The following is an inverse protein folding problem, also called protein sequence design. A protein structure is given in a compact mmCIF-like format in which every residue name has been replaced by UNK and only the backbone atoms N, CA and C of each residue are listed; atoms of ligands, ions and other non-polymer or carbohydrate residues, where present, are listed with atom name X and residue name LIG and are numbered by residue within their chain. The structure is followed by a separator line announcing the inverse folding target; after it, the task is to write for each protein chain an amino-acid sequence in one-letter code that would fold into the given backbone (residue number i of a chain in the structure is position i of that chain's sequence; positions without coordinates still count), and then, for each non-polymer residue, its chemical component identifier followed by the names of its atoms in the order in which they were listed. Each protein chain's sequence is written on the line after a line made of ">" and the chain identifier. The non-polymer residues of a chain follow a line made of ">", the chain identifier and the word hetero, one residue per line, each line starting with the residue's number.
data_IF_225158745778
#
_entry.id   IF_225158745778
#
_cell.length_a   1.000
_cell.length_b   1.000
_cell.length_c   1.000
_cell.angle_alpha   90.00
_cell.angle_beta   90.00
_cell.angle_gamma   90.00
#
_symmetry.space_group_name_H-M   'P 1'
#
loop_
_entity.id
_entity.type
_entity.pdbx_description
1 polymer ?
#
# COMPACT_ATOMS: atom_id res chain seq x y z
N UNK A 1 11.93 -10.91 -8.08
CA UNK A 1 11.46 -11.56 -6.77
C UNK A 1 9.98 -11.34 -7.13
N UNK A 2 9.27 -12.78 -7.78
CA UNK A 2 8.07 -13.00 -8.45
C UNK A 2 6.82 -12.97 -7.78
N UNK A 3 6.58 -11.74 -7.03
CA UNK A 3 5.64 -11.82 -5.65
C UNK A 3 4.36 -11.23 -6.89
N UNK A 4 2.86 -11.50 -6.83
CA UNK A 4 1.81 -11.00 -7.39
C UNK A 4 1.35 -9.88 -6.48
N UNK A 5 1.72 -9.24 -5.43
CA UNK A 5 0.99 -8.57 -4.39
C UNK A 5 1.09 -8.72 -3.32
N UNK A 6 1.13 -7.75 -2.19
CA UNK A 6 1.24 -7.49 -0.72
C UNK A 6 -0.56 -7.57 -0.23
N UNK A 7 -1.24 -8.20 0.40
CA UNK A 7 -2.55 -7.59 0.90
C UNK A 7 -2.07 -7.66 2.43
N UNK A 8 -2.34 -6.41 3.16
CA UNK A 8 -2.01 -6.09 4.33
C UNK A 8 -3.41 -6.15 5.43
N UNK A 9 -3.60 -6.97 6.00
CA UNK A 9 -5.14 -6.76 6.55
C UNK A 9 -4.60 -5.74 8.21
N UNK A 10 -5.52 -5.75 8.68
CA UNK A 10 -5.28 -5.32 10.31
C UNK A 10 -4.46 -5.73 11.06
N UNK A 11 -3.85 -5.23 11.84
CA UNK A 11 -2.95 -5.94 12.60
C UNK A 11 -1.77 -5.27 13.76
N UNK A 12 -0.87 -5.47 13.95
CA UNK A 12 -0.24 -4.89 14.51
C UNK A 12 1.04 -3.90 14.67
N UNK A 13 1.65 -4.04 15.30
CA UNK A 13 3.43 -3.54 14.70
C UNK A 13 4.05 -4.28 14.06
N UNK A 14 3.94 -5.53 14.22
CA UNK A 14 4.54 -6.57 13.05
C UNK A 14 3.84 -6.53 11.65
N UNK A 15 2.59 -6.44 11.35
CA UNK A 15 2.26 -5.92 10.26
C UNK A 15 2.76 -4.17 9.59
N UNK A 16 2.63 -3.46 10.27
CA UNK A 16 3.55 -2.20 10.25
C UNK A 16 4.32 -2.11 9.57
N UNK A 17 5.11 -2.93 9.95
CA UNK A 17 6.88 -3.54 10.15
C UNK A 17 7.10 -3.94 8.58
N UNK A 18 6.22 -4.78 8.07
CA UNK A 18 6.07 -5.44 6.85
C UNK A 18 5.68 -4.34 5.80
N UNK A 19 4.91 -3.92 6.23
CA UNK A 19 3.84 -2.72 5.17
C UNK A 19 4.85 -1.43 4.63
N UNK A 20 5.52 -0.85 5.94
CA UNK A 20 6.85 -0.20 5.55
C UNK A 20 7.95 -0.40 4.60
N UNK A 21 8.14 -2.24 4.83
CA UNK A 21 9.09 -2.31 4.29
C UNK A 21 9.09 -2.62 2.89
N UNK A 22 7.84 -2.57 2.48
CA UNK A 22 7.27 -3.13 0.98
C UNK A 22 7.36 -1.57 0.72
N UNK A 23 6.39 -0.91 1.21
CA UNK A 23 6.17 0.59 0.73
C UNK A 23 7.95 1.31 0.15
N UNK A 24 9.15 0.82 1.27
CA UNK A 24 10.33 1.23 0.89
C UNK A 24 10.67 0.83 -0.39
N UNK A 25 10.48 -0.46 -0.59
CA UNK A 25 10.56 -1.27 -1.63
C UNK A 25 10.29 -0.61 -3.08
N UNK A 26 8.96 -0.17 -2.97
CA UNK A 26 8.40 0.59 -4.09
C UNK A 26 9.04 1.92 -4.65
N UNK A 27 9.21 2.55 -3.50
CA UNK A 27 9.90 4.15 -3.46
C UNK A 27 10.95 3.79 -4.24
N UNK A 28 11.80 2.61 -4.27
CA UNK A 28 13.07 2.05 -4.74
C UNK A 28 13.16 1.88 -6.16
N UNK A 29 11.65 1.19 -6.28
CA UNK A 29 11.48 0.56 -7.82
C UNK A 29 11.93 -0.33 -8.11
N UNK A 30 12.65 -1.35 -6.71
CA UNK A 30 12.79 -2.75 -6.49
C UNK A 30 11.36 -3.47 -6.60
N UNK A 31 10.53 -2.94 -6.30
CA UNK A 31 9.07 -4.07 -6.04
C UNK A 31 7.28 -3.35 -6.86
N UNK A 32 7.43 -3.84 -8.37
CA UNK A 32 6.28 -3.50 -9.02
C UNK A 32 5.26 -4.11 -8.84
N UNK A 33 4.61 -5.09 -7.48
CA UNK A 33 3.45 -5.39 -7.41
C UNK A 33 2.57 -4.40 -6.76
N UNK A 34 1.52 -4.69 -6.33
CA UNK A 34 0.82 -3.61 -5.74
C UNK A 34 1.02 -3.64 -4.10
N UNK A 35 0.94 -3.10 -3.61
CA UNK A 35 0.51 -3.00 -1.80
C UNK A 35 -0.66 -2.83 -1.55
N UNK A 36 -1.78 -3.46 -1.13
CA UNK A 36 -3.03 -3.43 -1.31
C UNK A 36 -2.88 -3.62 0.89
N UNK A 37 -3.55 -2.26 1.36
CA UNK A 37 -4.02 -2.12 2.30
C UNK A 37 -5.11 -2.26 2.70
N UNK A 38 -6.05 -3.38 3.24
CA UNK A 38 -7.05 -3.61 3.50
C UNK A 38 -7.94 -2.92 4.50
N UNK A 39 -8.34 -2.09 4.10
CA UNK A 39 -8.62 -1.11 5.09
C UNK A 39 -10.36 -1.14 5.70
N UNK A 40 -10.40 -2.19 6.76
CA UNK A 40 -11.24 -2.25 7.38
C UNK A 40 -11.71 -1.65 8.08
N UNK A 41 -13.06 -0.76 8.59
CA UNK A 41 -13.64 0.18 9.03
C UNK A 41 -12.73 1.40 9.14
N UNK A 42 -11.50 1.68 8.05
CA UNK A 42 -10.83 3.13 8.48
C UNK A 42 -9.54 3.03 8.73
N UNK A 43 -9.43 1.11 9.71
CA UNK A 43 -8.15 0.78 10.02
C UNK A 43 -6.70 1.77 10.03
N UNK A 44 -6.45 1.78 8.26
CA UNK A 44 -5.70 2.03 7.43
C UNK A 44 -5.97 3.67 7.36
N UNK A 45 -6.67 4.65 8.18
CA UNK A 45 -7.07 6.14 6.93
C UNK A 45 -5.50 6.84 8.03
N UNK A 46 -5.09 6.48 9.21
CA UNK A 46 -4.56 7.85 9.78
C UNK A 46 -2.79 7.52 9.11
N UNK A 47 -2.69 6.02 8.40
CA UNK A 47 -1.55 6.04 7.83
C UNK A 47 -1.70 6.14 6.08
N UNK A 48 -2.97 6.70 5.58
CA UNK A 48 -3.03 7.23 4.15
C UNK A 48 -3.16 8.93 4.56
N UNK A 49 -3.31 9.59 5.89
CA UNK A 49 -3.41 10.55 5.81
C UNK A 49 -1.73 11.11 6.02
N UNK A 50 -0.94 9.81 6.84
CA UNK A 50 0.32 10.36 6.62
C UNK A 50 1.26 10.36 5.45
N UNK A 51 0.83 9.34 4.69
CA UNK A 51 1.70 9.82 3.15
C UNK A 51 1.04 10.54 2.43
N UNK A 52 -0.48 10.79 2.73
CA UNK A 52 -0.70 12.09 1.47
C UNK A 52 0.22 13.41 2.11
N UNK A 53 0.52 13.62 3.47
CA UNK A 53 1.11 14.97 3.87
C UNK A 53 2.47 14.92 3.81
N UNK A 54 2.95 13.16 3.47
CA UNK A 54 4.49 13.11 2.99
C UNK A 54 4.50 13.99 1.64
N UNK A 55 3.31 13.33 0.85
CA UNK A 55 3.12 13.89 -0.78
C UNK A 55 3.01 15.43 -0.47
N UNK A 56 2.44 16.28 0.09
CA UNK A 56 1.94 17.19 0.35
C UNK A 56 3.33 18.34 0.88
N UNK A 57 4.08 17.87 1.05
CA UNK A 57 5.12 18.49 1.80
C UNK A 57 6.63 18.48 0.91
N UNK A 58 6.20 17.80 0.44
CA UNK A 58 7.51 17.28 -0.61
C UNK A 58 8.70 16.51 -0.25
N UNK A 59 7.94 15.30 0.47
CA UNK A 59 9.11 14.31 1.23
C UNK A 59 8.86 12.98 0.49
N UNK A 60 7.43 13.01 0.15
CA UNK A 60 7.83 11.88 -0.95
C UNK A 60 6.71 12.88 -2.37
N UNK A 61 6.28 11.61 -3.09
CA UNK A 61 5.32 11.81 -4.71
C UNK A 61 4.56 10.69 -5.04
N UNK A 62 3.33 11.20 -5.20
CA UNK A 62 2.67 10.55 -6.03
C UNK A 62 2.94 9.18 -6.25
N UNK A 63 4.25 9.53 -7.28
CA UNK A 63 5.28 8.31 -8.13
C UNK A 63 5.57 7.56 -7.40
N UNK A 64 6.25 7.67 -6.14
CA UNK A 64 6.66 6.86 -5.12
C UNK A 64 5.73 5.91 -4.48
N UNK A 65 4.52 6.22 -4.51
CA UNK A 65 3.67 5.92 -3.83
C UNK A 65 2.58 4.86 -4.41
N UNK A 66 2.35 4.77 -6.15
CA UNK A 66 2.01 4.87 -6.76
C UNK A 66 1.24 2.96 -6.81
N UNK A 67 2.04 2.09 -6.07
CA UNK A 67 1.88 0.99 -6.14
C UNK A 67 1.31 0.39 -4.52
N UNK A 68 0.56 1.99 -4.02
CA UNK A 68 0.09 1.53 -2.33
C UNK A 68 -1.53 1.52 -3.03
N UNK A 69 -2.48 0.76 -2.57
CA UNK A 69 -3.69 0.84 -2.74
C UNK A 69 -4.26 0.82 -1.29
N UNK A 70 -6.02 1.42 -0.96
CA UNK A 70 -6.40 1.24 0.04
C UNK A 70 -7.69 0.72 -0.28
N UNK A 71 -7.87 -0.65 0.10
CA UNK A 71 -9.60 -1.31 -0.53
C UNK A 71 -10.49 -1.22 0.89
N UNK A 72 -11.58 -1.16 0.68
CA UNK A 72 -12.47 -1.49 1.36
C UNK A 72 -13.22 -2.75 1.52
N UNK A 73 -13.01 -3.37 0.08
CA UNK A 73 -13.70 -4.61 0.47
C UNK A 73 -12.60 -5.49 -0.09
N UNK A 74 -13.03 -6.98 -0.57
CA UNK A 74 -12.98 -7.75 -1.34
C UNK A 74 -12.85 -7.95 -2.76
N UNK A 75 -14.13 -6.84 -3.07
CA UNK A 75 -14.49 -6.80 -4.64
C UNK A 75 -13.17 -5.83 -4.95
N UNK A 76 -12.67 -4.46 -4.42
CA UNK A 76 -12.01 -3.61 -4.50
C UNK A 76 -11.02 -4.07 -4.69
N UNK A 77 -10.36 -5.38 -4.00
CA UNK A 77 -9.02 -6.07 -4.08
C UNK A 77 -8.75 -6.84 -5.16
N UNK A 78 -10.03 -7.35 -5.65
CA UNK A 78 -10.13 -8.11 -6.70
C UNK A 78 -10.29 -7.21 -8.05
N UNK A 79 -10.64 -6.00 -8.07
CA UNK A 79 -10.17 -4.96 -9.15
C UNK A 79 -8.93 -4.56 -9.27
N UNK A 80 -7.97 -4.45 -8.27
CA UNK A 80 -6.72 -3.81 -8.22
C UNK A 80 -5.83 -4.77 -8.84
N UNK A 81 -6.07 -6.38 -8.50
CA UNK A 81 -5.55 -7.33 -8.90
C UNK A 81 -6.06 -7.87 -10.79
N UNK A 82 -6.80 -7.54 -10.64
CA UNK A 82 -7.49 -7.85 -12.09
C UNK A 82 -6.70 -7.53 -13.63
N UNK A 83 -6.06 -6.36 -13.73
CA UNK A 83 -5.02 -6.23 -14.47
C UNK A 83 -3.86 -6.78 -14.49
N UNK A 84 -3.61 -7.66 -13.30
CA UNK A 84 -2.11 -8.56 -13.23
C UNK A 84 -2.42 -9.67 -14.11
N UNK A 85 -3.55 -10.24 -14.36
CA UNK A 85 -4.47 -11.19 -15.24
C UNK A 85 -3.73 -11.77 -16.43
#
# INVERSE_FOLDING_TARGET
>A
MSLGALIAMSGGTGTLEEVSEVISLIALAQFDAPCILFNLNGFYDDLRALLNRMSDMGLSSPRRQRGIHFAHSLEEVADILAPLH
#
